data_IF_562530646864
#
_entry.id   IF_562530646864
#
_cell.length_a   1.000
_cell.length_b   1.000
_cell.length_c   1.000
_cell.angle_alpha   90.00
_cell.angle_beta   90.00
_cell.angle_gamma   90.00
#
_symmetry.space_group_name_H-M   'P 1'
#
loop_
_entity.id
_entity.type
_entity.pdbx_description
1 polymer ?
#
# COMPACT_ATOMS: atom_id res chain seq x y z
N UNK A 1 3.21 -19.88 83.18
CA UNK A 1 4.31 -20.60 82.75
C UNK A 1 3.76 -21.29 81.48
N UNK A 2 3.32 -20.57 80.45
CA UNK A 2 4.30 -19.86 78.97
C UNK A 2 4.60 -21.45 78.03
N UNK A 3 3.47 -21.07 77.13
CA UNK A 3 4.51 -21.60 75.48
C UNK A 3 3.07 -21.11 75.17
N UNK A 4 4.28 -20.58 74.01
CA UNK A 4 4.12 -19.57 72.88
C UNK A 4 3.67 -20.51 71.91
N UNK A 5 2.60 -20.36 71.26
CA UNK A 5 2.52 -21.06 70.08
C UNK A 5 2.76 -20.15 68.67
N UNK A 6 4.06 -20.17 68.96
CA UNK A 6 4.74 -19.66 67.80
C UNK A 6 3.86 -19.63 66.28
N UNK A 7 3.35 -18.93 65.61
CA UNK A 7 2.70 -19.07 64.14
C UNK A 7 3.37 -19.10 63.38
N UNK A 8 4.39 -19.45 63.02
CA UNK A 8 5.58 -19.97 61.87
C UNK A 8 4.41 -18.98 60.60
N UNK A 9 4.74 -17.78 60.39
CA UNK A 9 4.54 -17.41 59.01
C UNK A 9 5.28 -17.74 58.03
N UNK A 10 5.41 -18.62 57.53
CA UNK A 10 5.74 -19.35 56.46
C UNK A 10 6.33 -18.67 55.24
N UNK A 11 7.65 -17.77 55.54
CA UNK A 11 7.90 -16.62 54.54
C UNK A 11 8.05 -17.71 52.84
N UNK A 12 7.03 -17.83 52.51
CA UNK A 12 7.00 -18.64 51.10
C UNK A 12 8.04 -18.02 50.13
N UNK A 13 9.38 -18.59 49.98
CA UNK A 13 9.91 -17.91 48.63
C UNK A 13 9.46 -18.44 47.34
N UNK A 14 10.25 -18.10 46.44
CA UNK A 14 9.22 -18.22 44.79
C UNK A 14 10.14 -19.38 44.78
N UNK A 15 9.06 -20.02 43.87
CA UNK A 15 9.72 -21.57 43.54
C UNK A 15 10.48 -21.16 41.99
N UNK A 16 11.67 -22.26 42.46
CA UNK A 16 12.20 -22.21 40.75
C UNK A 16 11.36 -22.28 39.37
N UNK A 17 9.81 -23.12 39.89
CA UNK A 17 9.12 -23.38 38.77
C UNK A 17 8.37 -21.98 38.01
N UNK A 18 8.44 -20.98 39.18
CA UNK A 18 7.51 -19.66 39.14
C UNK A 18 8.56 -18.98 38.23
N UNK A 19 10.19 -18.91 38.50
CA UNK A 19 10.97 -18.19 37.95
C UNK A 19 10.95 -18.49 36.24
N UNK A 20 11.31 -19.70 36.14
CA UNK A 20 10.90 -21.06 35.01
C UNK A 20 9.79 -20.25 34.18
N UNK A 21 8.49 -20.09 34.38
CA UNK A 21 7.20 -20.49 33.78
C UNK A 21 6.92 -18.73 33.41
N UNK A 22 7.62 -17.97 34.56
CA UNK A 22 7.41 -16.43 34.16
C UNK A 22 8.61 -15.74 32.99
N UNK A 23 10.01 -16.95 33.08
CA UNK A 23 11.01 -16.24 31.94
C UNK A 23 10.95 -16.87 30.69
N UNK A 24 9.95 -17.85 31.07
CA UNK A 24 9.14 -18.73 29.57
C UNK A 24 8.16 -18.15 28.59
N UNK A 25 6.98 -17.08 29.82
CA UNK A 25 6.14 -16.74 29.20
C UNK A 25 6.55 -15.46 28.54
N UNK A 26 7.59 -14.66 29.22
CA UNK A 26 8.08 -13.44 28.92
C UNK A 26 8.65 -13.99 27.20
N UNK A 27 9.64 -15.08 27.21
CA UNK A 27 10.56 -15.05 25.82
C UNK A 27 9.52 -15.21 24.98
N UNK A 28 8.23 -15.91 25.10
CA UNK A 28 7.00 -15.95 23.94
C UNK A 28 6.54 -14.34 23.97
N UNK A 29 6.49 -13.67 24.57
CA UNK A 29 5.69 -12.14 24.82
C UNK A 29 6.76 -11.24 23.89
N UNK A 30 7.70 -11.90 23.90
CA UNK A 30 8.88 -10.70 23.40
C UNK A 30 9.17 -11.37 21.78
N UNK A 31 9.06 -12.43 21.77
CA UNK A 31 9.10 -12.84 20.33
C UNK A 31 7.45 -12.09 19.75
N UNK A 32 6.30 -12.59 19.56
CA UNK A 32 5.11 -12.15 19.66
C UNK A 32 5.95 -10.67 19.41
N UNK A 33 6.07 -9.74 19.94
CA UNK A 33 6.38 -7.94 20.10
C UNK A 33 6.87 -7.94 18.93
N UNK A 34 8.02 -8.66 18.94
CA UNK A 34 8.76 -8.36 17.42
C UNK A 34 8.50 -8.70 15.96
N UNK A 35 7.36 -10.16 16.25
CA UNK A 35 6.24 -10.40 14.74
C UNK A 35 5.71 -9.53 14.26
N UNK A 36 4.99 -8.65 15.63
CA UNK A 36 4.30 -7.50 15.44
C UNK A 36 4.85 -6.24 14.75
N UNK A 37 5.68 -5.99 15.46
CA UNK A 37 6.46 -5.12 14.89
C UNK A 37 6.97 -5.30 13.49
N UNK A 38 7.64 -6.28 13.01
CA UNK A 38 7.83 -6.10 11.63
C UNK A 38 6.99 -6.76 10.83
N UNK A 39 5.45 -7.19 10.97
CA UNK A 39 4.52 -7.19 10.64
C UNK A 39 4.24 -5.32 10.17
N UNK A 40 3.88 -4.77 11.33
CA UNK A 40 3.60 -3.02 11.00
C UNK A 40 4.54 -2.59 9.92
N UNK A 41 6.14 -2.70 10.23
CA UNK A 41 7.19 -2.09 9.10
C UNK A 41 6.79 -2.88 7.33
N UNK A 42 6.20 -3.99 7.53
CA UNK A 42 6.04 -4.49 6.18
C UNK A 42 4.65 -3.58 5.89
N UNK A 43 3.69 -3.98 6.48
CA UNK A 43 2.41 -3.06 6.07
C UNK A 43 2.71 -1.59 6.05
N UNK A 44 3.64 -0.50 6.53
CA UNK A 44 3.92 0.89 6.78
C UNK A 44 4.68 1.19 5.05
N UNK A 45 5.51 0.08 4.84
CA UNK A 45 6.19 -0.51 3.49
C UNK A 45 5.10 -0.19 2.15
N UNK A 46 4.50 -1.35 2.30
CA UNK A 46 3.53 -1.90 1.21
C UNK A 46 2.91 -0.42 1.19
N UNK A 47 1.97 0.27 2.19
CA UNK A 47 1.29 1.63 2.28
C UNK A 47 1.93 2.60 1.13
N UNK A 48 3.23 2.78 1.40
CA UNK A 48 4.30 3.80 1.04
C UNK A 48 4.09 3.41 -0.79
N UNK A 49 4.75 2.39 -0.69
CA UNK A 49 4.32 1.81 -2.36
C UNK A 49 3.23 2.28 -3.15
N UNK A 50 2.55 2.07 -2.35
CA UNK A 50 0.74 2.45 -2.82
C UNK A 50 0.63 3.77 -3.05
N UNK A 51 1.16 4.47 -1.96
CA UNK A 51 0.86 6.04 -2.36
C UNK A 51 1.45 6.77 -3.22
N UNK A 52 2.80 6.41 -3.28
CA UNK A 52 3.50 6.52 -4.57
C UNK A 52 3.28 5.99 -6.23
N UNK A 53 2.85 5.01 -6.09
CA UNK A 53 2.01 4.54 -7.26
C UNK A 53 1.01 5.50 -7.67
N UNK A 54 0.46 5.66 -6.77
CA UNK A 54 -0.98 6.41 -6.91
C UNK A 54 -0.96 7.88 -7.47
N UNK A 55 0.66 8.69 -6.53
CA UNK A 55 0.82 9.98 -6.82
C UNK A 55 1.15 10.04 -8.35
N UNK A 56 2.57 9.26 -8.71
CA UNK A 56 2.76 8.93 -10.46
C UNK A 56 1.48 8.56 -11.15
N UNK A 57 0.37 7.80 -10.67
CA UNK A 57 -0.60 7.37 -11.84
C UNK A 57 -1.66 8.84 -11.95
N UNK A 58 -1.49 9.55 -10.80
CA UNK A 58 -2.55 10.82 -11.17
C UNK A 58 -2.14 11.68 -11.45
N UNK A 59 -0.45 11.59 -11.46
CA UNK A 59 0.13 12.69 -12.32
C UNK A 59 0.02 12.36 -13.53
N UNK A 60 0.58 11.56 -14.33
CA UNK A 60 -0.13 11.12 -15.81
C UNK A 60 -1.54 11.12 -16.13
N UNK A 61 -2.27 10.38 -15.68
CA UNK A 61 -3.86 10.85 -15.59
C UNK A 61 -4.24 12.11 -15.91
N UNK A 62 -4.15 13.20 -14.75
CA UNK A 62 -4.18 14.51 -15.14
C UNK A 62 -3.46 15.56 -16.12
N UNK A 63 -2.21 14.85 -16.25
CA UNK A 63 -1.20 15.54 -17.76
C UNK A 63 -2.92 15.11 -19.26
N UNK A 64 -2.27 13.50 -18.94
CA UNK A 64 -3.55 13.29 -20.22
C UNK A 64 -4.99 14.05 -20.39
N UNK A 65 -5.70 14.24 -19.62
CA UNK A 65 -7.03 14.86 -19.03
C UNK A 65 -6.81 16.15 -19.76
N UNK A 66 -5.71 17.00 -19.60
CA UNK A 66 -5.17 18.12 -19.84
C UNK A 66 -4.63 18.56 -21.05
N UNK A 67 -4.01 17.35 -22.37
CA UNK A 67 -3.86 17.61 -23.32
C UNK A 67 -5.14 17.83 -24.28
N UNK A 68 -4.41 18.70 -24.88
CA UNK A 68 -5.74 19.47 -26.12
C UNK A 68 -5.86 18.52 -27.17
N UNK A 69 -4.96 17.87 -27.70
CA UNK A 69 -4.64 16.70 -28.87
C UNK A 69 -4.14 15.31 -28.27
N UNK A 70 -5.45 14.04 -28.91
CA UNK A 70 -5.23 12.76 -28.24
C UNK A 70 -3.93 11.70 -29.33
N UNK A 71 -3.50 12.41 -30.34
CA UNK A 71 -2.52 11.94 -31.09
C UNK A 71 -1.33 11.59 -30.70
N UNK A 72 -0.66 12.16 -29.75
CA UNK A 72 0.69 11.56 -29.17
C UNK A 72 0.83 11.33 -27.84
N UNK A 73 -0.28 11.02 -27.37
CA UNK A 73 -0.26 10.63 -25.67
C UNK A 73 -0.26 8.79 -25.40
N UNK A 74 0.99 8.09 -26.08
CA UNK A 74 0.95 6.83 -25.35
C UNK A 74 2.47 7.24 -24.62
N UNK A 75 3.04 6.49 -23.45
CA UNK A 75 3.99 7.33 -22.81
C UNK A 75 4.65 5.94 -21.89
N UNK A 76 5.59 5.51 -21.69
CA UNK A 76 6.33 4.85 -21.11
C UNK A 76 7.84 5.58 -19.95
N UNK A 77 7.55 5.43 -18.95
CA UNK A 77 8.58 6.22 -18.37
C UNK A 77 8.94 5.47 -16.87
N UNK A 78 9.82 5.39 -16.46
CA UNK A 78 11.04 4.90 -15.31
C UNK A 78 10.94 5.88 -14.35
N UNK A 79 10.56 5.64 -13.38
CA UNK A 79 10.73 6.35 -11.98
C UNK A 79 11.70 5.95 -10.99
N UNK A 80 12.58 6.42 -9.74
CA UNK A 80 13.21 6.83 -9.38
C UNK A 80 12.59 5.44 -8.36
N UNK A 81 13.51 4.75 -7.92
CA UNK A 81 12.68 3.32 -6.92
C UNK A 81 12.65 2.53 -7.46
N UNK A 82 12.61 2.23 -8.84
CA UNK A 82 12.24 1.00 -9.90
C UNK A 82 10.74 0.90 -10.21
N UNK A 83 9.91 2.09 -10.44
CA UNK A 83 8.68 2.30 -11.09
C UNK A 83 8.70 2.54 -12.19
N UNK A 84 7.75 1.78 -12.87
CA UNK A 84 7.88 1.98 -14.31
C UNK A 84 6.27 2.11 -14.58
N UNK A 85 5.76 3.35 -15.27
CA UNK A 85 4.75 3.67 -15.65
C UNK A 85 4.16 3.80 -17.12
N UNK A 86 2.80 3.63 -17.70
CA UNK A 86 2.50 2.96 -18.87
C UNK A 86 1.36 3.74 -19.08
N UNK A 87 1.36 4.87 -20.16
CA UNK A 87 -0.16 5.35 -20.23
C UNK A 87 -0.78 5.22 -21.31
N UNK A 88 -1.77 4.58 -21.99
CA UNK A 88 -2.90 4.37 -22.88
C UNK A 88 -3.94 5.36 -23.49
N UNK A 89 -3.57 5.34 -24.81
CA UNK A 89 -4.91 6.30 -24.93
C UNK A 89 -5.81 5.56 -26.18
N UNK A 90 -7.01 4.57 -26.33
CA UNK A 90 -7.60 4.22 -27.21
C UNK A 90 -8.81 4.91 -27.35
N UNK A 91 -9.13 5.03 -28.69
CA UNK A 91 -10.26 5.28 -29.08
C UNK A 91 -11.52 4.21 -29.05
N UNK A 92 -12.60 4.41 -28.02
CA UNK A 92 -13.60 3.28 -27.97
C UNK A 92 -14.91 3.28 -28.81
N UNK A 93 -15.27 4.97 -29.10
CA UNK A 93 -16.50 4.35 -30.07
C UNK A 93 -16.42 6.06 -30.73
N UNK A 94 -16.97 6.55 -31.43
CA UNK A 94 -17.36 7.94 -32.64
C UNK A 94 -18.97 7.33 -32.78
N UNK A 95 -19.49 8.52 -32.84
CA UNK A 95 -20.89 8.62 -32.78
C UNK A 95 -20.80 9.07 -34.73
N UNK A 96 -22.43 8.83 -35.22
CA UNK A 96 -22.55 8.69 -36.37
C UNK A 96 -22.36 9.91 -37.33
N UNK A 97 -22.15 10.80 -36.94
CA UNK A 97 -22.18 12.28 -37.12
C UNK A 97 -20.62 12.92 -37.96
N UNK A 98 -19.45 11.54 -36.78
CA UNK A 98 -18.22 11.66 -36.78
C UNK A 98 -18.16 12.61 -36.17
N UNK A 99 -18.16 13.66 -35.44
CA UNK A 99 -18.41 15.12 -33.93
C UNK A 99 -17.79 14.79 -33.01
N UNK A 100 -18.05 13.77 -32.48
CA UNK A 100 -17.95 12.74 -30.87
C UNK A 100 -17.21 12.06 -31.14
N UNK A 101 -15.74 12.23 -30.27
CA UNK A 101 -14.92 10.51 -30.14
C UNK A 101 -14.98 10.57 -28.56
N UNK A 102 -15.25 9.33 -28.07
CA UNK A 102 -15.00 8.83 -27.08
C UNK A 102 -13.52 8.27 -26.57
N UNK A 103 -12.53 8.45 -25.84
CA UNK A 103 -11.62 8.01 -25.62
C UNK A 103 -11.54 7.44 -24.11
N UNK A 104 -10.70 5.87 -24.14
CA UNK A 104 -9.96 5.18 -22.50
C UNK A 104 -8.76 5.82 -22.43
N UNK A 105 -8.93 6.23 -21.63
CA UNK A 105 -7.16 6.68 -20.96
C UNK A 105 -6.45 5.42 -19.70
N UNK A 106 -5.97 5.00 -19.96
CA UNK A 106 -5.60 3.43 -18.53
C UNK A 106 -4.00 4.26 -18.54
N UNK A 107 -3.71 4.05 -17.28
CA UNK A 107 -2.34 4.66 -16.44
C UNK A 107 -2.29 3.43 -15.92
N UNK A 108 -0.93 2.62 -15.88
CA UNK A 108 -0.53 1.59 -15.56
C UNK A 108 0.68 2.15 -14.37
N UNK A 109 0.74 1.64 -13.61
CA UNK A 109 1.90 1.91 -12.62
C UNK A 109 2.40 0.57 -12.23
N UNK A 110 3.92 0.03 -12.15
CA UNK A 110 4.43 -1.51 -11.54
C UNK A 110 5.31 -0.62 -10.75
N UNK A 111 5.74 -1.93 -9.90
CA UNK A 111 6.85 -1.57 -8.75
C UNK A 111 7.40 -2.97 -8.51
N UNK A 112 8.63 -2.85 -8.28
CA UNK A 112 9.18 -4.23 -7.37
C UNK A 112 8.25 -4.34 -5.61
N UNK A 113 8.06 -5.50 -5.14
CA UNK A 113 8.91 -6.92 -5.87
C UNK A 113 7.42 -7.39 -6.98
N UNK A 114 6.29 -7.25 -7.16
CA UNK A 114 5.47 -7.47 -7.87
C UNK A 114 3.73 -6.59 -7.79
N UNK A 115 4.32 -5.58 -7.70
CA UNK A 115 2.87 -4.17 -7.06
C UNK A 115 2.52 -3.66 -8.63
N UNK A 116 1.96 -3.67 -8.84
CA UNK A 116 0.78 -3.14 -9.99
C UNK A 116 -0.71 -1.96 -9.49
N UNK A 117 -0.34 -1.09 -9.85
CA UNK A 117 -1.61 -0.30 -9.80
C UNK A 117 -2.51 0.33 -11.18
N UNK A 118 -3.31 0.54 -11.41
CA UNK A 118 -4.75 0.87 -12.48
C UNK A 118 -5.08 2.01 -12.56
N UNK A 119 -5.38 2.99 -13.12
CA UNK A 119 -6.54 3.76 -13.36
C UNK A 119 -6.10 4.04 -14.37
N UNK A 120 -8.55 4.08 -14.64
CA UNK A 120 -8.80 4.18 -16.21
C UNK A 120 -9.79 5.33 -15.93
N UNK A 121 -9.73 6.35 -17.00
CA UNK A 121 -11.03 7.40 -17.51
C UNK A 121 -11.55 7.21 -18.72
N UNK A 122 -12.66 8.00 -18.88
CA UNK A 122 -13.05 7.99 -20.01
C UNK A 122 -13.16 9.85 -20.40
N UNK A 123 -12.63 9.94 -21.50
CA UNK A 123 -12.66 11.26 -21.57
C UNK A 123 -13.84 11.65 -23.45
N UNK A 124 -14.87 12.21 -23.51
CA UNK A 124 -15.16 12.79 -25.05
C UNK A 124 -13.75 14.18 -25.29
N UNK A 125 -13.96 13.67 -26.68
CA UNK A 125 -13.24 15.24 -27.41
C UNK A 125 -14.35 14.99 -28.47
N UNK A 126 -15.32 16.77 -28.38
CA UNK A 126 -15.91 17.07 -29.68
C UNK A 126 -15.15 17.87 -30.79
N UNK A 127 -15.30 17.35 -32.28
CA UNK A 127 -14.47 18.46 -32.83
C UNK A 127 -15.16 19.28 -33.42
N UNK A 128 -15.07 20.35 -32.61
CA UNK A 128 -15.61 22.04 -33.14
C UNK A 128 -15.23 22.26 -34.23
N UNK A 129 -15.84 21.93 -35.29
CA UNK A 129 -15.86 22.74 -36.93
C UNK A 129 -15.76 24.45 -36.86
N UNK A 130 -14.92 24.61 -37.00
CA UNK A 130 -14.29 26.43 -37.48
C UNK A 130 -14.76 27.18 -38.34
#
# INVERSE_FOLDING_TARGET
MTEFEDRNTGEKGFSLFEVLLAVSILSISVVLIFQLFSMGLRSTKKAEHYTTALIIARSLMNEALSLSFIEDANLSEDYEGGYTAERTIEEISRDEEGTTRLYRITVVVKWPPSGRLQLTSMRTVHEKNR
#
